data_IF_027454383293
#
_entry.id   IF_027454383293
#
_cell.length_a   1.000
_cell.length_b   1.000
_cell.length_c   1.000
_cell.angle_alpha   90.00
_cell.angle_beta   90.00
_cell.angle_gamma   90.00
#
_symmetry.space_group_name_H-M   'P 1'
#
loop_
_entity.id
_entity.type
_entity.pdbx_description
1 polymer ?
#
# COMPACT_ATOMS: atom_id res chain seq x y z
N UNK A 1 -17.66 -5.45 -25.84
CA UNK A 1 -17.46 -3.86 -25.17
C UNK A 1 -16.51 -3.45 -25.68
N UNK A 2 -15.21 -4.45 -25.93
CA UNK A 2 -13.70 -4.00 -26.26
C UNK A 2 -13.41 -3.81 -27.49
N UNK A 3 -13.84 -4.06 -28.20
CA UNK A 3 -13.78 -3.62 -29.95
C UNK A 3 -13.87 -2.35 -30.46
N UNK A 4 -15.18 -1.87 -29.32
CA UNK A 4 -15.65 -0.51 -29.75
C UNK A 4 -14.26 0.43 -29.12
N UNK A 5 -14.03 0.17 -27.78
CA UNK A 5 -12.69 1.19 -27.56
C UNK A 5 -11.94 1.02 -28.28
N UNK A 6 -11.26 0.21 -28.98
CA UNK A 6 -10.21 0.00 -29.94
C UNK A 6 -10.37 1.13 -31.44
N UNK A 7 -11.51 1.02 -32.12
CA UNK A 7 -11.78 1.65 -33.11
C UNK A 7 -12.22 3.62 -32.89
N UNK A 8 -12.36 3.67 -31.60
CA UNK A 8 -12.67 5.49 -30.97
C UNK A 8 -10.91 5.50 -30.75
N UNK A 9 -10.26 4.74 -30.83
CA UNK A 9 -8.25 5.17 -30.50
C UNK A 9 -8.10 5.60 -31.59
N UNK A 10 -8.29 4.85 -32.68
CA UNK A 10 -7.61 5.08 -33.92
C UNK A 10 -8.00 6.34 -34.69
N UNK A 11 -8.84 7.20 -34.34
CA UNK A 11 -9.39 8.12 -35.49
C UNK A 11 -8.61 9.23 -34.24
N UNK A 12 -7.75 9.36 -33.44
CA UNK A 12 -7.29 10.68 -33.31
C UNK A 12 -5.95 10.72 -32.72
N UNK A 13 -5.17 10.40 -34.03
CA UNK A 13 -3.97 10.68 -34.29
C UNK A 13 -3.61 11.73 -35.22
N UNK A 14 -3.24 12.54 -34.57
CA UNK A 14 -2.93 14.17 -34.66
C UNK A 14 -3.85 15.43 -34.21
N UNK A 15 -3.18 15.85 -33.05
CA UNK A 15 -2.81 17.12 -32.50
C UNK A 15 -2.18 17.53 -31.15
N UNK A 16 -1.34 18.07 -30.90
CA UNK A 16 -0.30 18.01 -29.80
C UNK A 16 -0.92 18.59 -28.52
N UNK A 17 -0.54 17.77 -27.44
CA UNK A 17 -1.05 17.64 -26.20
C UNK A 17 -2.55 18.16 -25.75
N UNK A 18 -3.62 17.74 -25.67
CA UNK A 18 -4.81 18.33 -24.96
C UNK A 18 -4.88 17.62 -23.88
N UNK A 19 -4.35 18.98 -22.87
CA UNK A 19 -4.89 19.09 -21.47
C UNK A 19 -5.89 18.65 -21.35
N UNK A 20 -6.80 17.99 -20.73
CA UNK A 20 -8.22 17.61 -21.13
C UNK A 20 -8.28 18.52 -19.78
N UNK A 21 -9.74 19.62 -20.13
CA UNK A 21 -9.87 20.91 -19.23
C UNK A 21 -11.08 20.22 -18.53
N UNK A 22 -10.56 20.68 -16.72
CA UNK A 22 -11.62 20.50 -15.74
C UNK A 22 -12.88 20.66 -16.08
N UNK A 23 -13.52 21.68 -16.36
CA UNK A 23 -14.84 21.41 -17.55
C UNK A 23 -15.79 19.82 -17.79
N UNK A 24 -14.34 19.27 -18.25
CA UNK A 24 -14.33 18.18 -19.09
C UNK A 24 -14.86 17.35 -18.46
N UNK A 25 -14.13 16.98 -17.19
CA UNK A 25 -14.48 16.19 -15.82
C UNK A 25 -15.57 16.44 -14.86
N UNK A 26 -15.82 17.58 -14.95
CA UNK A 26 -17.38 17.83 -14.42
C UNK A 26 -18.62 17.46 -15.46
N UNK A 27 -18.18 17.37 -16.75
CA UNK A 27 -19.46 17.50 -17.75
C UNK A 27 -19.60 15.88 -17.79
N UNK A 28 -19.00 15.22 -18.01
CA UNK A 28 -18.76 13.83 -17.44
C UNK A 28 -18.56 12.96 -16.51
N UNK A 29 -18.69 13.62 -15.18
CA UNK A 29 -19.02 13.11 -13.75
C UNK A 29 -17.75 12.21 -13.16
N UNK A 30 -16.53 12.85 -13.75
CA UNK A 30 -15.43 11.97 -13.29
C UNK A 30 -15.49 11.71 -11.91
N UNK A 31 -15.74 12.55 -11.23
CA UNK A 31 -15.67 13.07 -9.73
C UNK A 31 -16.99 11.32 -8.81
N UNK A 32 -17.70 11.72 -9.68
CA UNK A 32 -18.49 10.28 -9.30
C UNK A 32 -17.89 8.80 -9.52
N UNK A 33 -17.13 9.00 -10.43
CA UNK A 33 -16.31 7.31 -10.69
C UNK A 33 -15.21 7.26 -9.74
N UNK A 34 -14.51 8.46 -9.45
CA UNK A 34 -13.51 8.49 -8.21
C UNK A 34 -13.99 7.62 -6.81
N UNK A 35 -15.51 8.56 -6.61
CA UNK A 35 -15.90 8.40 -5.61
C UNK A 35 -16.11 6.71 -5.47
N UNK A 36 -16.59 6.32 -6.32
CA UNK A 36 -16.86 4.41 -6.44
C UNK A 36 -16.13 3.95 -6.08
N UNK A 37 -14.29 3.82 -6.95
CA UNK A 37 -13.27 3.49 -6.95
C UNK A 37 -12.68 3.65 -5.58
N UNK A 38 -13.33 5.37 -4.90
CA UNK A 38 -12.72 5.29 -3.31
C UNK A 38 -13.19 3.74 -2.54
N UNK A 39 -14.85 3.80 -3.04
CA UNK A 39 -15.05 2.68 -1.81
C UNK A 39 -14.56 1.47 -1.85
N UNK A 40 -13.69 0.97 -3.06
CA UNK A 40 -13.16 -0.50 -3.18
C UNK A 40 -11.49 -0.34 -2.56
N UNK A 41 -10.82 0.81 -2.29
CA UNK A 41 -9.69 1.13 -1.80
C UNK A 41 -9.49 0.50 -0.15
N UNK A 42 -8.28 0.61 0.27
CA UNK A 42 -8.32 -0.42 1.72
C UNK A 42 -7.34 0.14 2.41
N UNK A 43 -6.75 1.70 1.85
CA UNK A 43 -5.89 2.55 2.74
C UNK A 43 -6.07 3.82 2.88
N UNK A 44 -5.16 4.44 3.22
CA UNK A 44 -5.25 6.30 2.93
C UNK A 44 -4.43 6.66 1.79
N UNK A 45 -3.24 5.73 2.15
CA UNK A 45 -2.25 6.06 0.84
C UNK A 45 -3.05 6.40 -1.09
N UNK A 46 -3.89 5.18 -0.53
CA UNK A 46 -4.74 4.62 -1.94
C UNK A 46 -5.36 5.66 -2.05
N UNK A 47 -6.61 5.86 -1.43
CA UNK A 47 -7.22 7.50 -1.72
C UNK A 47 -6.77 8.22 -2.27
N UNK A 48 -5.49 8.94 -1.19
CA UNK A 48 -4.59 9.96 -2.39
C UNK A 48 -4.13 9.81 -3.79
N UNK A 49 -3.51 8.72 -4.23
CA UNK A 49 -3.58 8.43 -5.51
C UNK A 49 -4.87 7.96 -6.18
N UNK A 50 -5.86 8.31 -5.75
CA UNK A 50 -7.47 7.83 -6.86
C UNK A 50 -7.87 9.22 -6.43
N UNK A 51 -7.69 10.57 -5.63
CA UNK A 51 -7.86 11.45 -5.72
C UNK A 51 -6.82 12.43 -7.22
N UNK A 52 -6.09 11.78 -6.87
CA UNK A 52 -4.98 12.39 -8.27
C UNK A 52 -4.75 11.81 -9.93
N UNK A 53 -5.36 10.56 -9.71
CA UNK A 53 -5.92 10.02 -10.31
C UNK A 53 -6.51 10.74 -11.56
N UNK A 54 -5.99 10.38 -13.26
CA UNK A 54 -6.00 11.91 -14.17
C UNK A 54 -6.23 10.55 -15.43
N UNK A 55 -6.94 10.60 -16.24
CA UNK A 55 -6.86 9.76 -17.64
C UNK A 55 -5.79 10.34 -18.28
N UNK A 56 -5.19 9.02 -18.80
CA UNK A 56 -3.95 9.32 -19.66
C UNK A 56 -3.76 9.75 -20.73
N UNK A 57 -2.80 10.36 -21.20
CA UNK A 57 -2.83 11.69 -22.13
C UNK A 57 -2.18 11.15 -23.75
N UNK A 58 -1.68 9.56 -23.26
CA UNK A 58 -0.79 9.68 -24.37
C UNK A 58 -1.61 8.08 -24.93
N UNK A 59 -1.39 6.79 -26.03
CA UNK A 59 -1.93 5.73 -26.05
C UNK A 59 -0.82 4.83 -25.04
N UNK A 60 0.55 5.01 -24.97
CA UNK A 60 1.63 3.99 -24.50
C UNK A 60 1.00 3.91 -23.01
N UNK A 61 1.06 5.44 -22.42
CA UNK A 61 0.39 5.35 -20.94
C UNK A 61 -0.79 4.41 -20.68
N UNK A 62 -1.96 4.89 -21.25
CA UNK A 62 -3.02 4.23 -21.25
C UNK A 62 -3.51 2.59 -21.56
N UNK A 63 -2.20 1.77 -22.63
CA UNK A 63 -2.07 0.93 -22.64
C UNK A 63 -1.45 -0.16 -21.22
N UNK A 64 -0.01 0.93 -20.68
CA UNK A 64 0.30 0.43 -19.95
C UNK A 64 -0.53 -0.03 -18.47
N UNK A 65 -0.99 1.30 -17.98
CA UNK A 65 -2.08 1.43 -17.04
C UNK A 65 -3.22 0.05 -16.82
N UNK A 66 -3.53 0.08 -18.56
CA UNK A 66 -4.51 -1.14 -18.60
C UNK A 66 -3.77 -2.47 -18.29
N UNK A 67 -2.52 -2.84 -18.57
CA UNK A 67 -2.05 -4.01 -18.85
C UNK A 67 -1.68 -3.76 -17.24
N UNK A 68 -1.34 -3.17 -16.50
CA UNK A 68 -1.30 -3.38 -15.11
C UNK A 68 -2.53 -3.99 -14.20
N UNK A 69 -3.69 -3.15 -14.39
CA UNK A 69 -4.93 -3.52 -14.22
C UNK A 69 -4.96 -5.18 -14.61
N UNK A 70 -5.31 -4.97 -15.67
CA UNK A 70 -5.26 -6.61 -15.71
C UNK A 70 -4.24 -7.73 -15.14
N UNK A 71 -3.21 -7.34 -15.09
CA UNK A 71 -2.71 -8.27 -13.96
C UNK A 71 -3.01 -8.28 -13.13
N UNK A 72 -3.29 -7.12 -12.64
CA UNK A 72 -4.06 -7.78 -10.95
C UNK A 72 -5.19 -8.57 -10.96
N UNK A 73 -6.06 -8.41 -12.66
CA UNK A 73 -7.40 -8.58 -11.99
C UNK A 73 -6.70 -10.70 -11.90
N UNK A 74 -5.95 -10.77 -13.02
CA UNK A 74 -5.54 -12.11 -13.38
C UNK A 74 -5.08 -12.51 -11.94
N UNK A 75 -3.70 -12.40 -11.52
CA UNK A 75 -3.43 -12.78 -9.65
C UNK A 75 -4.79 -12.58 -9.10
N UNK A 76 -5.88 -11.91 -9.21
CA UNK A 76 -6.39 -11.61 -8.28
C UNK A 76 -7.72 -13.11 -8.58
N UNK A 77 -7.85 -13.47 -9.64
CA UNK A 77 -9.02 -14.47 -10.38
C UNK A 77 -8.26 -15.53 -9.75
N UNK A 78 -6.64 -16.14 -9.83
CA UNK A 78 -5.98 -17.11 -9.95
C UNK A 78 -5.96 -17.56 -8.35
N UNK A 79 -5.33 -16.20 -7.64
CA UNK A 79 -5.36 -16.55 -6.04
C UNK A 79 -6.07 -16.71 -5.39
N UNK A 80 -7.47 -16.01 -5.79
CA UNK A 80 -8.44 -15.80 -4.77
C UNK A 80 -8.24 -14.44 -3.64
N UNK A 81 -6.78 -14.23 -3.82
CA UNK A 81 -6.32 -13.06 -2.77
C UNK A 81 -6.27 -11.57 -3.51
N UNK A 82 -6.62 -10.65 -2.62
CA UNK A 82 -6.13 -9.14 -3.09
C UNK A 82 -4.67 -8.69 -2.79
N UNK A 83 -4.19 -8.07 -4.41
CA UNK A 83 -2.41 -8.30 -4.21
C UNK A 83 -1.74 -7.17 -3.28
N UNK A 84 -2.62 -6.50 -2.58
CA UNK A 84 -2.35 -5.24 -1.44
C UNK A 84 -3.11 -5.53 -1.09
N UNK A 85 -3.26 -5.48 0.47
CA UNK A 85 -4.17 -5.47 1.59
C UNK A 85 -4.18 -3.68 2.26
N UNK A 86 -4.24 -3.48 3.10
CA UNK A 86 -4.98 -2.36 3.59
C UNK A 86 -3.93 -1.74 4.77
N UNK A 87 -3.29 -0.86 4.57
CA UNK A 87 -2.19 -0.66 5.80
C UNK A 87 -2.12 0.41 6.30
N UNK A 88 -1.36 1.64 7.30
CA UNK A 88 -1.77 2.41 7.70
C UNK A 88 -0.51 3.23 6.69
N UNK A 89 -0.94 4.60 7.16
CA UNK A 89 -0.01 6.06 6.28
C UNK A 89 1.40 5.74 7.06
N UNK A 90 2.43 5.21 7.32
CA UNK A 90 3.71 5.34 8.19
C UNK A 90 4.65 6.10 7.55
N UNK A 91 4.50 7.40 6.47
CA UNK A 91 5.11 8.38 6.21
C UNK A 91 6.23 9.39 7.35
N UNK A 92 5.29 10.18 7.78
CA UNK A 92 5.35 10.89 8.97
C UNK A 92 6.05 10.36 10.34
N UNK A 93 5.36 8.56 10.81
CA UNK A 93 6.17 7.99 11.64
C UNK A 93 7.55 8.23 11.45
N UNK A 94 8.09 7.59 9.81
CA UNK A 94 9.30 7.31 9.71
C UNK A 94 10.18 8.84 9.39
N UNK A 95 9.36 9.84 8.74
CA UNK A 95 10.18 10.65 9.25
C UNK A 95 10.65 11.64 10.40
N UNK A 96 9.41 11.16 11.39
CA UNK A 96 10.21 11.64 12.73
C UNK A 96 11.35 10.53 13.22
N UNK A 97 11.45 9.25 12.79
CA UNK A 97 12.41 7.86 13.35
C UNK A 97 14.02 9.07 12.54
N UNK A 98 13.82 9.50 10.92
CA UNK A 98 15.15 10.45 10.86
C UNK A 98 15.85 11.79 11.21
N UNK A 99 14.24 11.97 11.83
CA UNK A 99 15.06 13.39 12.58
C UNK A 99 15.05 12.94 14.42
N UNK A 100 15.46 11.35 14.73
CA UNK A 100 15.82 11.22 16.14
C UNK A 100 14.45 11.31 16.91
N UNK A 101 13.68 11.41 16.78
CA UNK A 101 12.20 11.31 17.51
C UNK A 101 11.87 10.13 17.99
N UNK A 102 11.14 9.88 19.23
CA UNK A 102 11.07 8.47 19.88
C UNK A 102 9.83 8.10 19.17
N UNK A 103 9.02 6.98 18.75
CA UNK A 103 8.03 6.59 18.54
C UNK A 103 7.39 5.81 19.80
N UNK A 104 6.15 6.01 19.85
CA UNK A 104 5.15 5.15 20.76
C UNK A 104 5.00 3.39 20.31
N UNK A 105 4.34 2.68 21.36
CA UNK A 105 4.12 1.53 20.70
C UNK A 105 3.36 1.22 19.32
N UNK A 106 2.12 1.88 19.61
CA UNK A 106 1.19 2.27 18.48
C UNK A 106 2.06 2.01 17.38
N UNK A 107 2.40 3.34 17.44
CA UNK A 107 3.28 3.84 16.01
C UNK A 107 4.47 2.59 15.29
N UNK A 108 5.27 1.90 16.53
CA UNK A 108 5.76 0.75 15.83
C UNK A 108 5.33 -0.46 15.81
N UNK A 109 3.96 -0.65 16.04
CA UNK A 109 2.57 -1.82 15.45
C UNK A 109 2.13 -1.34 14.24
N UNK A 110 2.45 0.28 13.96
CA UNK A 110 1.64 0.22 12.78
C UNK A 110 2.84 0.25 11.42
N UNK A 111 3.58 0.79 11.78
CA UNK A 111 5.03 0.48 10.78
C UNK A 111 5.53 -0.95 10.68
N UNK A 112 5.06 -1.93 11.89
CA UNK A 112 5.52 -3.56 11.17
C UNK A 112 4.16 -3.63 10.74
N UNK A 113 2.64 -3.50 11.11
CA UNK A 113 2.07 -3.78 9.98
C UNK A 113 1.75 -3.60 8.85
N UNK A 114 2.42 -2.44 8.03
CA UNK A 114 3.07 -1.61 6.96
C UNK A 114 4.23 -2.59 6.28
N UNK A 115 5.33 -3.22 6.66
CA UNK A 115 6.21 -3.90 6.48
C UNK A 115 5.87 -5.16 6.42
N UNK A 116 4.65 -5.73 7.04
CA UNK A 116 4.22 -7.21 6.34
C UNK A 116 3.12 -6.94 5.31
N UNK A 117 2.26 -5.90 5.55
CA UNK A 117 1.48 -5.66 3.84
C UNK A 117 2.20 -5.33 2.53
N UNK A 118 3.38 -4.91 2.96
CA UNK A 118 4.54 -4.82 2.14
C UNK A 118 5.28 -6.41 1.46
N UNK A 119 5.43 -7.00 2.51
CA UNK A 119 5.80 -8.29 2.19
C UNK A 119 5.11 -9.24 1.67
N UNK A 120 3.83 -9.22 2.00
CA UNK A 120 2.12 -9.90 1.37
C UNK A 120 2.72 -9.89 0.25
N UNK A 121 2.23 -8.58 -0.39
CA UNK A 121 2.24 -7.90 -1.68
C UNK A 121 2.83 -8.23 -2.50
N UNK A 122 4.18 -8.49 -2.24
CA UNK A 122 5.47 -8.55 -2.71
C UNK A 122 5.42 -10.18 -3.18
N UNK A 123 4.92 -11.01 -2.65
CA UNK A 123 4.56 -12.34 -2.58
C UNK A 123 3.72 -12.80 -3.51
N UNK A 124 2.47 -12.01 -2.96
CA UNK A 124 1.46 -12.25 -4.18
C UNK A 124 1.31 -11.78 -5.89
N UNK A 125 2.48 -10.40 -5.78
CA UNK A 125 2.38 -10.24 -7.10
C UNK A 125 3.56 -10.77 -7.63
N UNK A 126 4.75 -11.39 -7.12
CA UNK A 126 5.42 -12.37 -7.51
C UNK A 126 5.31 -13.65 -7.90
N UNK A 127 4.22 -14.08 -7.57
CA UNK A 127 3.10 -15.59 -8.33
C UNK A 127 3.01 -15.63 -9.51
N UNK A 128 2.81 -14.71 -9.98
CA UNK A 128 2.37 -14.22 -11.39
C UNK A 128 3.47 -14.65 -12.62
N UNK A 129 3.27 -14.41 -13.40
CA UNK A 129 4.57 -14.30 -14.75
C UNK A 129 5.82 -13.35 -14.06
N UNK A 130 7.17 -13.45 -14.22
CA UNK A 130 8.17 -13.63 -13.87
C UNK A 130 8.33 -11.61 -14.37
N UNK A 131 7.96 -11.74 -16.02
CA UNK A 131 8.48 -10.44 -16.66
C UNK A 131 7.28 -9.47 -16.70
N UNK A 132 5.95 -9.88 -15.93
CA UNK A 132 4.82 -8.64 -16.07
C UNK A 132 5.56 -7.65 -15.13
N UNK A 133 4.62 -6.65 -15.53
CA UNK A 133 4.99 -5.09 -14.65
C UNK A 133 4.49 -5.02 -13.25
N UNK A 134 4.16 -5.83 -12.93
CA UNK A 134 3.01 -5.94 -11.62
C UNK A 134 4.33 -6.73 -10.56
N UNK A 135 5.11 -7.60 -10.74
CA UNK A 135 6.42 -8.55 -10.70
C UNK A 135 7.14 -7.37 -10.24
N UNK A 136 7.45 -6.45 -11.97
CA UNK A 136 9.11 -5.42 -11.74
C UNK A 136 8.44 -4.36 -10.46
N UNK A 137 7.58 -3.99 -10.47
CA UNK A 137 7.16 -3.65 -9.18
C UNK A 137 7.57 -4.09 -7.82
N UNK A 138 6.65 -5.05 -7.84
CA UNK A 138 7.10 -5.95 -6.52
C UNK A 138 8.67 -6.25 -6.32
N UNK A 139 9.58 -6.43 -7.40
CA UNK A 139 10.90 -6.52 -7.26
C UNK A 139 11.66 -5.38 -6.23
N UNK A 140 10.97 -3.99 -6.08
CA UNK A 140 11.54 -2.85 -5.51
C UNK A 140 10.98 -3.01 -4.13
N UNK A 141 9.97 -3.83 -3.83
CA UNK A 141 9.79 -3.84 -2.63
C UNK A 141 10.99 -4.56 -1.34
N UNK A 142 11.19 -4.06 -0.47
CA UNK A 142 12.25 -4.82 0.37
C UNK A 142 11.17 -5.67 1.73
N UNK A 143 12.32 -6.95 1.84
CA UNK A 143 11.21 -7.29 2.90
C UNK A 143 12.09 -6.76 4.31
N UNK A 144 11.85 -6.92 5.51
CA UNK A 144 12.18 -6.50 6.60
C UNK A 144 11.42 -7.57 8.06
N UNK A 145 11.50 -8.21 7.65
CA UNK A 145 10.97 -9.61 8.66
C UNK A 145 11.49 -9.94 9.60
N UNK A 146 13.12 -9.82 10.16
CA UNK A 146 13.33 -9.61 11.37
C UNK A 146 13.38 -8.07 12.00
N UNK A 147 12.70 -7.06 11.51
CA UNK A 147 11.76 -6.18 12.08
C UNK A 147 10.36 -5.77 12.71
N UNK A 148 9.88 -7.18 11.68
CA UNK A 148 8.37 -7.58 11.83
C UNK A 148 8.53 -8.36 13.40
N UNK A 149 9.48 -9.19 13.24
CA UNK A 149 9.20 -10.57 14.25
C UNK A 149 9.94 -9.54 15.90
N UNK A 150 10.95 -8.54 15.44
CA UNK A 150 11.35 -8.16 16.39
C UNK A 150 10.32 -7.17 17.38
N UNK A 151 9.35 -6.36 16.51
CA UNK A 151 8.43 -5.31 17.32
C UNK A 151 7.23 -6.35 17.76
N UNK A 152 7.05 -7.80 17.10
CA UNK A 152 5.75 -8.86 17.50
C UNK A 152 6.37 -9.12 19.05
N UNK A 153 7.78 -9.55 18.99
CA UNK A 153 8.41 -10.00 20.35
C UNK A 153 8.28 -9.13 21.31
N UNK A 154 8.73 -7.70 21.24
CA UNK A 154 8.64 -6.96 22.18
C UNK A 154 7.28 -5.86 22.45
N UNK A 155 6.46 -6.00 21.58
CA UNK A 155 5.23 -5.19 21.63
C UNK A 155 4.02 -6.30 21.75
N UNK A 156 3.57 -6.15 22.73
CA UNK A 156 2.28 -6.86 22.83
C UNK A 156 0.91 -6.21 22.66
N UNK A 157 1.01 -5.63 22.41
CA UNK A 157 -0.70 -4.38 22.12
C UNK A 157 0.45 -2.71 22.17
N UNK A 158 -1.03 -2.01 22.07
CA UNK A 158 -1.01 -0.63 21.67
C UNK A 158 -0.06 -0.01 22.71
N UNK A 159 -0.21 -0.47 24.46
CA UNK A 159 0.31 0.37 25.83
C UNK A 159 0.59 -0.99 26.08
N UNK A 160 1.15 -2.44 25.83
CA UNK A 160 1.74 -3.27 26.75
C UNK A 160 2.89 -3.57 26.12
N UNK A 161 4.31 -3.44 26.63
CA UNK A 161 5.74 -3.91 26.27
C UNK A 161 5.40 -5.29 27.23
N UNK A 162 6.21 -6.31 26.00
CA UNK A 162 6.53 -7.68 26.66
C UNK A 162 7.51 -7.57 27.89
N UNK A 163 7.73 -8.33 28.92
CA UNK A 163 8.58 -8.64 29.48
C UNK A 163 9.56 -8.98 28.96
N UNK A 164 9.78 -9.83 27.67
CA UNK A 164 10.87 -10.54 26.91
C UNK A 164 11.48 -9.26 25.76
N UNK A 165 10.93 -8.20 26.08
CA UNK A 165 11.14 -7.10 25.01
C UNK A 165 12.91 -6.73 25.53
N UNK A 166 13.03 -6.90 26.98
CA UNK A 166 14.99 -6.40 27.38
C UNK A 166 14.57 -7.83 28.60
N UNK A 167 15.90 -8.32 28.46
CA UNK A 167 16.53 -8.96 30.29
C UNK A 167 16.31 -8.20 31.16
N UNK A 168 16.76 -7.13 31.20
CA UNK A 168 16.68 -5.37 32.50
C UNK A 168 14.51 -5.45 32.75
N UNK A 169 14.05 -5.14 31.47
CA UNK A 169 13.11 -5.06 31.73
C UNK A 169 12.34 -6.40 32.68
N UNK A 170 12.64 -7.05 32.23
CA UNK A 170 11.85 -8.74 32.59
C UNK A 170 12.74 -9.01 34.32
N UNK A 171 13.80 -8.01 34.68
CA UNK A 171 14.22 -8.37 35.86
C UNK A 171 13.49 -7.24 37.03
N UNK A 172 13.48 -6.53 36.52
CA UNK A 172 12.60 -5.13 37.14
C UNK A 172 11.51 -5.60 37.48
N UNK A 173 10.68 -5.89 36.38
CA UNK A 173 9.38 -6.51 36.60
C UNK A 173 8.89 -7.45 37.68
N UNK A 174 10.21 -8.45 37.62
CA UNK A 174 10.26 -9.02 38.55
C UNK A 174 9.83 -9.08 40.07
N UNK A 175 11.26 -7.83 40.55
CA UNK A 175 11.33 -7.42 41.53
C UNK A 175 10.37 -6.66 42.16
N UNK A 176 9.68 -5.55 41.20
CA UNK A 176 8.13 -4.95 41.80
C UNK A 176 7.57 -5.53 42.03
N UNK A 177 7.31 -7.08 41.72
CA UNK A 177 6.33 -8.07 41.81
C UNK A 177 6.61 -8.85 43.27
N UNK A 178 7.54 -8.94 43.53
CA UNK A 178 8.47 -9.33 45.00
C UNK A 178 8.12 -8.41 46.13
N UNK A 179 8.57 -7.17 45.79
CA UNK A 179 8.55 -5.79 46.51
C UNK A 179 6.62 -5.47 47.09
N UNK A 180 6.13 -5.60 45.96
CA UNK A 180 4.69 -5.25 45.50
C UNK A 180 3.92 -6.49 46.86
N UNK A 181 4.46 -7.66 46.83
CA UNK A 181 2.97 -8.67 48.11
C UNK A 181 3.62 -9.10 49.01
N UNK A 182 4.96 -7.97 49.05
CA UNK A 182 5.35 -7.61 50.93
C UNK A 182 4.64 -6.61 51.96
#
# INVERSE_FOLDING_TARGET
LFNKTRELAASTTGIGGNMIQEKTFTTLEYDKILSILKQHLASEVGHEFAEKLRPATSLKEAETLQEQTWEAESIYTRTGRTPVSGFPDVREMVGRMHASLFLSTRELLAIAQAMRAAREAKEVLQSGDKNSLLCNLANRLTSHRSVEEEVARCILGEDEISDNASPELGRIRRQIKIVGER
#
